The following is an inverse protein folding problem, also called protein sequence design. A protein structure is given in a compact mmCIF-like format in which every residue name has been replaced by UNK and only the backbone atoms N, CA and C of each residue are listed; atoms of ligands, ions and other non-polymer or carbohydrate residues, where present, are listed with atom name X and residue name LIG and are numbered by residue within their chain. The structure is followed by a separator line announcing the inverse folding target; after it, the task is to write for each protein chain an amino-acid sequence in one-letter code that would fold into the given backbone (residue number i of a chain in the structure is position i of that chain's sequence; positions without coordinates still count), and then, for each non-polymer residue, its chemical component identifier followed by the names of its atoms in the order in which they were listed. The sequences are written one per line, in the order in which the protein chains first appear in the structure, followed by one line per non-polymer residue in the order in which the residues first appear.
data_IF_829935287049
#
_entry.id   IF_829935287049
#
_cell.length_a   1.000
_cell.length_b   1.000
_cell.length_c   1.000
_cell.angle_alpha   90.00
_cell.angle_beta   90.00
_cell.angle_gamma   90.00
#
_symmetry.space_group_name_H-M   'P 1'
#
loop_
_entity.id
_entity.type
_entity.pdbx_description
1 polymer ?
#
# COMPACT_ATOMS: atom_id res chain seq x y z
N UNK A 1 64.74 32.88 -15.78
CA UNK A 1 64.30 31.63 -14.86
C UNK A 1 62.57 32.01 -14.12
N UNK A 2 61.64 31.77 -14.75
CA UNK A 2 60.31 31.89 -14.38
C UNK A 2 59.63 30.52 -14.03
N UNK A 3 59.34 30.08 -13.57
CA UNK A 3 58.63 29.32 -13.12
C UNK A 3 56.94 29.62 -12.79
N UNK A 4 56.19 28.57 -14.07
CA UNK A 4 54.76 28.56 -14.37
C UNK A 4 54.36 27.69 -13.48
N UNK A 5 53.84 27.83 -12.27
CA UNK A 5 52.52 26.76 -11.66
C UNK A 5 51.43 26.67 -11.82
N UNK A 6 51.13 25.75 -12.62
CA UNK A 6 49.94 25.43 -12.72
C UNK A 6 48.70 25.22 -11.59
N UNK A 7 47.71 25.07 -11.54
CA UNK A 7 46.90 25.35 -10.53
C UNK A 7 46.09 23.45 -11.16
N UNK A 8 46.14 22.96 -10.27
CA UNK A 8 45.18 21.49 -10.81
C UNK A 8 44.04 21.72 -9.51
N UNK A 9 42.96 21.83 -10.90
CA UNK A 9 41.57 22.06 -10.53
C UNK A 9 41.38 20.62 -9.83
N UNK A 10 41.17 20.25 -9.09
CA UNK A 10 40.30 18.86 -8.11
C UNK A 10 39.28 18.97 -8.68
N UNK A 11 38.65 18.83 -9.20
CA UNK A 11 36.96 18.41 -9.53
C UNK A 11 36.36 17.24 -8.51
N UNK A 12 35.76 18.01 -7.40
CA UNK A 12 34.98 17.37 -6.37
C UNK A 12 33.87 17.52 -6.78
N UNK A 13 33.58 15.58 -7.21
CA UNK A 13 32.60 14.67 -8.19
C UNK A 13 32.13 15.22 -6.54
N UNK A 14 31.06 15.74 -5.71
CA UNK A 14 29.99 15.69 -5.05
C UNK A 14 28.63 15.08 -5.76
N UNK A 15 28.97 13.18 -5.29
CA UNK A 15 27.75 12.86 -4.90
C UNK A 15 26.28 13.07 -4.08
N UNK A 16 25.80 13.92 -4.61
CA UNK A 16 24.71 14.23 -4.23
C UNK A 16 23.87 13.25 -4.05
N UNK A 17 23.74 12.21 -3.02
CA UNK A 17 22.74 11.36 -2.49
C UNK A 17 21.43 12.05 -2.69
N UNK A 18 20.69 12.05 -4.03
CA UNK A 18 19.38 12.57 -3.72
C UNK A 18 18.41 12.08 -2.35
N UNK A 19 18.24 12.28 -0.87
CA UNK A 19 17.00 11.38 -0.15
C UNK A 19 15.61 11.40 -1.31
N UNK A 20 15.45 10.43 -1.77
CA UNK A 20 13.89 10.47 -2.35
C UNK A 20 12.89 10.32 -0.86
N UNK A 21 12.75 11.36 -1.26
CA UNK A 21 11.08 11.71 -0.17
C UNK A 21 9.76 11.12 -1.03
N UNK A 22 9.57 9.98 -0.76
CA UNK A 22 8.55 8.94 -1.44
C UNK A 22 7.05 9.48 -0.99
N UNK A 23 6.03 9.17 -1.87
CA UNK A 23 4.74 9.50 -1.24
C UNK A 23 3.98 8.29 -0.78
N UNK A 24 3.11 7.85 0.21
CA UNK A 24 2.59 7.16 0.61
C UNK A 24 3.84 6.46 1.74
N UNK A 25 5.15 6.44 1.67
CA UNK A 25 5.47 6.42 2.22
C UNK A 25 6.54 7.21 2.77
N UNK A 26 6.33 7.25 4.15
CA UNK A 26 6.81 8.58 5.14
C UNK A 26 6.04 9.60 4.89
N UNK A 27 4.97 9.55 4.89
CA UNK A 27 4.20 10.61 4.19
C UNK A 27 3.56 12.13 5.30
N UNK A 28 3.81 11.47 6.48
CA UNK A 28 3.35 11.93 7.72
C UNK A 28 4.62 12.44 9.01
N UNK A 29 4.45 13.36 9.19
CA UNK A 29 5.64 13.42 10.47
C UNK A 29 6.11 12.67 11.44
N UNK A 30 5.16 12.12 12.02
CA UNK A 30 5.20 11.22 12.62
C UNK A 30 5.60 9.89 12.31
N UNK A 31 4.83 9.46 11.25
CA UNK A 31 4.79 8.20 10.99
C UNK A 31 6.26 8.07 10.04
N UNK A 32 7.15 9.06 9.49
CA UNK A 32 8.18 8.96 9.12
C UNK A 32 9.26 8.41 9.71
N UNK A 33 9.08 8.75 11.13
CA UNK A 33 9.89 8.17 12.05
C UNK A 33 9.78 6.80 12.52
N UNK A 34 8.45 5.96 11.75
CA UNK A 34 8.34 4.66 12.55
C UNK A 34 7.85 3.87 11.13
N UNK A 35 8.64 3.54 10.22
CA UNK A 35 8.91 2.64 8.70
C UNK A 35 7.95 1.21 8.71
N UNK A 36 8.40 0.42 10.24
CA UNK A 36 7.54 -0.50 10.63
C UNK A 36 6.30 -0.59 10.79
N UNK A 37 5.33 0.45 11.20
CA UNK A 37 4.16 0.91 10.90
C UNK A 37 3.39 1.83 9.66
N UNK A 38 4.29 2.08 9.17
CA UNK A 38 3.80 2.94 7.74
C UNK A 38 3.29 1.96 6.78
N UNK A 39 2.04 2.17 6.50
CA UNK A 39 1.65 1.88 5.63
C UNK A 39 1.28 2.52 4.07
N UNK A 40 1.88 1.73 3.29
CA UNK A 40 2.34 2.12 2.07
C UNK A 40 1.14 2.38 0.83
N UNK A 41 0.42 1.41 0.56
CA UNK A 41 -0.28 0.90 -0.37
C UNK A 41 -1.27 -0.20 -0.26
N UNK A 42 -2.85 0.09 -0.45
CA UNK A 42 -3.78 -0.79 -0.10
C UNK A 42 -4.18 -0.92 -1.29
N UNK A 43 -4.66 -1.97 -1.98
CA UNK A 43 -4.89 -2.74 -2.93
C UNK A 43 -6.49 -3.57 -2.61
N UNK A 44 -7.47 -3.63 -3.25
CA UNK A 44 -8.58 -4.28 -3.58
C UNK A 44 -9.03 -4.45 -4.64
N UNK A 45 -9.35 -5.79 -5.15
CA UNK A 45 -9.72 -6.10 -6.48
C UNK A 45 -10.48 -7.55 -6.45
N UNK A 46 -10.96 -7.90 -7.52
CA UNK A 46 -11.76 -8.96 -7.61
C UNK A 46 -10.79 -10.00 -8.21
N UNK A 47 -10.54 -11.14 -8.01
CA UNK A 47 -9.03 -11.69 -7.96
C UNK A 47 -9.10 -12.13 -9.49
N UNK A 48 -8.30 -11.53 -10.28
CA UNK A 48 -8.47 -12.59 -11.73
C UNK A 48 -8.22 -13.82 -12.10
N UNK A 49 -7.67 -14.20 -10.94
CA UNK A 49 -6.56 -16.20 -11.36
C UNK A 49 -8.64 -16.60 -10.55
N UNK A 50 -9.34 -15.67 -9.60
CA UNK A 50 -10.73 -16.57 -9.25
C UNK A 50 -11.59 -15.38 -8.93
N UNK A 51 -12.55 -15.21 -10.03
CA UNK A 51 -13.34 -13.81 -9.89
C UNK A 51 -14.43 -14.22 -8.85
N UNK A 52 -14.78 -15.20 -7.93
CA UNK A 52 -15.52 -15.48 -6.69
C UNK A 52 -14.49 -14.89 -5.88
N UNK A 53 -13.47 -14.67 -5.49
CA UNK A 53 -12.84 -14.02 -4.37
C UNK A 53 -12.58 -12.53 -4.64
N UNK A 54 -11.74 -11.73 -3.13
CA UNK A 54 -11.46 -10.65 -3.51
C UNK A 54 -10.45 -10.72 -2.95
N UNK A 55 -9.47 -9.78 -3.60
CA UNK A 55 -8.22 -10.35 -2.47
C UNK A 55 -8.09 -8.42 -2.63
N UNK A 56 -7.62 -8.95 -0.89
CA UNK A 56 -6.90 -7.23 -0.10
C UNK A 56 -5.31 -7.61 -0.17
N UNK A 57 -5.10 -6.06 -0.31
CA UNK A 57 -3.47 -6.23 0.14
C UNK A 57 -2.82 -4.81 0.78
N UNK A 58 -2.65 -4.93 1.65
CA UNK A 58 -1.86 -3.96 2.45
C UNK A 58 0.02 -3.60 2.61
N UNK A 59 0.45 -3.29 1.89
CA UNK A 59 2.09 -2.61 2.33
C UNK A 59 2.49 -2.26 3.32
N UNK A 60 3.69 -2.28 3.93
CA UNK A 60 4.10 -1.82 4.96
C UNK A 60 5.61 -1.63 4.97
N UNK A 61 6.42 -0.93 5.75
CA UNK A 61 7.73 -0.81 5.86
C UNK A 61 8.34 0.06 4.27
N UNK A 62 8.60 1.30 3.94
CA UNK A 62 8.59 1.70 2.62
C UNK A 62 9.76 1.71 2.33
N UNK A 63 10.30 1.96 1.03
CA UNK A 63 11.39 2.58 0.59
C UNK A 63 12.71 1.35 1.35
N UNK A 64 12.28 -0.39 1.15
CA UNK A 64 13.53 -1.01 0.78
C UNK A 64 14.83 -1.00 0.15
N UNK A 65 15.72 -0.45 0.54
CA UNK A 65 16.56 -0.97 -0.71
C UNK A 65 17.69 -1.83 0.00
N UNK A 66 17.40 -2.88 -1.35
CA UNK A 66 18.13 -4.32 -0.86
C UNK A 66 19.78 -4.33 -0.55
N UNK A 67 20.25 -3.60 -1.17
CA UNK A 67 21.36 -3.53 -0.43
C UNK A 67 22.12 -3.41 1.05
N UNK A 68 20.80 -2.32 1.58
CA UNK A 68 20.85 -1.46 2.71
C UNK A 68 20.09 -2.81 3.93
N UNK A 69 20.77 -3.99 4.15
CA UNK A 69 20.71 -5.09 5.17
C UNK A 69 19.47 -5.10 4.80
N UNK A 70 19.41 -5.91 3.90
CA UNK A 70 17.51 -6.56 3.34
C UNK A 70 17.20 -7.55 4.47
N UNK A 71 17.93 -8.62 5.29
CA UNK A 71 17.67 -9.41 6.60
C UNK A 71 16.61 -8.40 7.60
N UNK A 72 16.93 -6.58 8.01
CA UNK A 72 16.45 -6.47 9.13
C UNK A 72 15.48 -5.89 8.83
N UNK A 73 14.77 -5.80 7.07
CA UNK A 73 13.44 -4.77 6.82
C UNK A 73 12.47 -6.36 7.09
N UNK A 74 11.32 -6.20 8.38
CA UNK A 74 10.66 -7.25 8.48
C UNK A 74 9.36 -6.88 9.52
N UNK A 75 8.23 -7.09 9.63
CA UNK A 75 6.88 -6.92 10.14
C UNK A 75 7.84 -6.61 11.63
N UNK A 76 6.73 -5.14 12.45
CA UNK A 76 7.37 -5.13 14.03
C UNK A 76 6.29 -6.41 14.62
N UNK A 77 6.74 -7.04 15.61
CA UNK A 77 5.95 -8.15 17.24
C UNK A 77 5.24 -7.15 17.69
N UNK A 78 5.37 -5.57 17.66
CA UNK A 78 4.81 -4.62 18.60
C UNK A 78 3.56 -3.76 18.07
N UNK A 79 3.45 -4.02 16.18
CA UNK A 79 2.67 -3.41 15.65
C UNK A 79 1.61 -4.48 15.54
N UNK A 80 0.59 -4.05 15.41
CA UNK A 80 -1.03 -4.93 14.74
C UNK A 80 -1.01 -4.32 13.79
N UNK A 81 -0.98 -5.19 12.59
CA UNK A 81 -1.64 -4.75 11.37
C UNK A 81 -2.93 -4.95 11.13
N UNK A 82 -3.56 -4.23 10.56
CA UNK A 82 -5.15 -4.72 9.74
C UNK A 82 -5.56 -4.15 8.62
N UNK A 83 -6.35 -4.85 7.97
CA UNK A 83 -7.16 -4.46 7.31
C UNK A 83 -8.60 -5.01 7.46
N UNK A 84 -9.33 -3.71 7.26
CA UNK A 84 -10.52 -3.45 7.28
C UNK A 84 -11.54 -3.51 5.71
N UNK A 85 -12.46 -3.75 6.16
CA UNK A 85 -14.18 -4.01 5.45
C UNK A 85 -15.24 -3.17 5.96
N UNK A 86 -15.78 -1.92 5.36
CA UNK A 86 -17.24 -1.76 5.42
C UNK A 86 -18.25 -2.26 4.33
N UNK A 87 -19.23 -3.06 4.90
CA UNK A 87 -20.25 -3.21 3.64
C UNK A 87 -21.54 -3.59 3.76
N UNK A 88 -21.69 -1.97 4.39
CA UNK A 88 -22.89 -1.28 4.56
C UNK A 88 -22.84 0.13 4.26
N UNK A 89 -21.73 0.93 4.31
CA UNK A 89 -21.44 2.00 3.52
C UNK A 89 -21.59 3.09 4.82
N UNK A 90 -21.63 3.02 6.17
CA UNK A 90 -21.65 3.59 7.47
C UNK A 90 -20.42 3.87 7.63
N UNK A 91 -18.99 3.59 7.19
CA UNK A 91 -17.97 3.78 7.23
C UNK A 91 -17.20 3.69 8.95
N UNK A 92 -17.84 2.48 9.39
CA UNK A 92 -17.41 1.57 9.91
C UNK A 92 -16.91 0.09 9.90
N UNK A 93 -16.04 -0.42 10.51
CA UNK A 93 -15.49 -1.67 9.55
C UNK A 93 -16.77 -2.70 10.24
N UNK A 94 -16.92 -3.44 9.39
CA UNK A 94 -18.06 -4.54 9.85
C UNK A 94 -17.02 -5.85 9.81
N UNK A 95 -15.91 -5.81 9.30
CA UNK A 95 -14.72 -6.75 9.47
C UNK A 95 -13.80 -6.45 9.42
N UNK A 96 -12.54 -7.01 10.01
CA UNK A 96 -11.20 -6.96 10.35
C UNK A 96 -10.43 -7.84 10.48
N UNK A 97 -10.11 -7.81 9.57
CA UNK A 97 -8.66 -9.05 9.38
C UNK A 97 -7.20 -8.53 10.24
N UNK A 98 -7.20 -8.96 11.13
CA UNK A 98 -5.72 -8.66 11.81
C UNK A 98 -4.85 -9.76 11.76
N UNK A 99 -3.64 -9.22 11.42
CA UNK A 99 -2.34 -9.70 11.73
C UNK A 99 -1.09 -9.00 12.93
N UNK A 100 -0.82 -10.43 13.39
CA UNK A 100 0.36 -10.25 14.67
C UNK A 100 1.52 -11.37 14.17
N UNK A 101 2.59 -10.66 14.08
CA UNK A 101 3.86 -10.97 13.54
C UNK A 101 5.08 -11.34 15.06
N UNK A 102 5.30 -12.78 14.95
CA UNK A 102 6.61 -12.63 15.99
C UNK A 102 8.12 -13.35 15.18
N UNK A 103 8.69 -12.77 15.40
CA UNK A 103 10.05 -12.95 15.27
C UNK A 103 11.05 -14.03 15.93
N UNK A 104 12.00 -15.09 15.35
CA UNK A 104 12.82 -15.43 16.00
C UNK A 104 14.11 -15.72 15.31
N UNK A 105 14.94 -15.33 16.17
CA UNK A 105 16.19 -15.64 15.86
C UNK A 105 17.06 -16.99 16.53
N UNK A 106 17.02 -17.34 15.23
CA UNK A 106 17.91 -18.85 15.65
C UNK A 106 19.07 -19.24 15.99
N UNK A 107 19.81 -18.49 15.22
CA UNK A 107 20.72 -18.49 15.50
C UNK A 107 21.84 -16.53 16.03
N UNK A 108 21.72 -16.14 16.95
CA UNK A 108 22.42 -15.27 17.31
C UNK A 108 23.91 -14.41 17.25
N UNK A 109 24.33 -15.49 17.36
CA UNK A 109 26.18 -15.66 17.09
C UNK A 109 26.87 -15.43 16.00
N UNK A 110 26.44 -15.10 14.43
CA UNK A 110 26.79 -15.23 13.56
C UNK A 110 26.29 -13.57 13.20
N UNK A 111 27.50 -13.36 11.96
CA UNK A 111 26.83 -11.97 11.43
C UNK A 111 26.27 -12.28 9.91
N UNK A 112 26.15 -13.52 9.73
CA UNK A 112 25.73 -14.14 8.53
C UNK A 112 23.80 -13.73 8.73
N UNK A 113 23.36 -13.22 7.51
CA UNK A 113 22.05 -13.40 7.20
C UNK A 113 21.45 -14.64 7.14
N UNK A 114 21.86 -15.92 6.68
CA UNK A 114 21.83 -17.25 6.47
C UNK A 114 23.10 -18.15 6.82
N UNK A 115 22.73 -19.25 7.19
CA UNK A 115 23.97 -20.57 7.83
C UNK A 115 24.51 -21.29 6.47
N UNK A 116 23.56 -21.56 5.53
CA UNK A 116 24.00 -21.91 4.30
C UNK A 116 22.61 -21.88 3.41
N UNK A 117 22.89 -23.25 2.65
CA UNK A 117 21.26 -22.79 1.26
C UNK A 117 19.69 -23.39 1.58
N UNK A 118 18.88 -22.29 1.72
CA UNK A 118 17.44 -22.01 2.34
C UNK A 118 16.98 -23.10 1.12
N UNK A 119 16.17 -23.92 1.57
CA UNK A 119 15.35 -25.03 0.88
C UNK A 119 13.75 -24.68 1.21
N UNK A 120 13.75 -24.21 2.48
CA UNK A 120 12.16 -24.51 2.54
C UNK A 120 11.91 -23.33 3.31
N UNK A 121 10.50 -22.98 4.06
CA UNK A 121 9.92 -21.55 5.47
C UNK A 121 10.95 -22.36 6.39
N UNK A 122 11.22 -23.34 6.86
CA UNK A 122 11.31 -23.71 8.10
C UNK A 122 13.03 -24.27 8.00
N UNK A 123 13.65 -24.07 7.18
CA UNK A 123 15.24 -24.61 6.90
C UNK A 123 16.09 -24.14 7.91
N UNK A 124 16.79 -25.19 8.63
CA UNK A 124 17.93 -24.92 9.90
C UNK A 124 18.54 -23.75 9.53
N UNK A 125 18.93 -23.56 8.25
CA UNK A 125 19.35 -22.73 7.38
C UNK A 125 19.12 -21.26 7.76
N UNK A 126 18.04 -20.91 8.02
CA UNK A 126 17.48 -19.57 8.19
C UNK A 126 17.96 -18.95 9.66
N UNK A 127 18.57 -17.98 9.62
CA UNK A 127 18.88 -17.44 10.52
C UNK A 127 17.97 -16.46 11.76
N UNK A 128 16.68 -15.97 11.11
CA UNK A 128 15.78 -15.51 10.71
C UNK A 128 14.35 -15.74 10.31
N UNK A 129 13.02 -16.18 10.91
CA UNK A 129 12.40 -16.95 11.16
C UNK A 129 10.90 -15.54 11.89
N UNK A 130 10.17 -15.33 10.73
CA UNK A 130 9.04 -14.93 11.25
C UNK A 130 7.30 -15.76 10.85
N UNK A 131 7.01 -15.87 12.30
CA UNK A 131 4.84 -16.47 11.70
C UNK A 131 4.11 -15.62 12.45
N UNK A 132 3.29 -15.40 11.98
CA UNK A 132 1.85 -14.84 11.90
C UNK A 132 0.81 -15.72 12.38
N UNK A 133 0.11 -14.73 12.93
CA UNK A 133 -1.34 -15.25 13.60
C UNK A 133 -2.58 -14.23 12.42
N UNK A 134 -4.01 -14.57 12.21
CA UNK A 134 -4.83 -14.19 11.75
C UNK A 134 -5.76 -14.05 12.03
N UNK A 135 -6.66 -13.08 12.92
CA UNK A 135 -7.32 -12.69 13.82
C UNK A 135 -8.63 -12.49 12.66
N UNK A 136 -9.95 -12.97 12.51
CA UNK A 136 -10.88 -12.19 12.37
C UNK A 136 -12.07 -11.81 13.06
N UNK A 137 -12.09 -10.27 13.15
CA UNK A 137 -12.83 -9.62 13.98
C UNK A 137 -14.13 -9.19 13.14
N UNK A 138 -15.42 -9.50 13.66
CA UNK A 138 -16.33 -8.71 13.23
C UNK A 138 -17.30 -7.35 13.81
N UNK A 139 -17.87 -6.86 13.57
CA UNK A 139 -18.69 -5.55 14.32
C UNK A 139 -18.11 -4.48 14.70
N UNK A 140 -16.76 -4.07 13.92
CA UNK A 140 -16.08 -3.02 14.78
C UNK A 140 -15.13 -3.05 15.92
N UNK A 141 -15.11 -4.08 16.20
CA UNK A 141 -14.72 -4.76 17.68
C UNK A 141 -13.15 -5.04 17.22
N UNK A 142 -12.60 -3.53 17.41
CA UNK A 142 -10.59 -3.73 17.20
C UNK A 142 -9.73 -4.43 18.26
N UNK A 143 -10.45 -4.76 19.81
CA UNK A 143 -10.05 -5.40 20.45
C UNK A 143 -10.07 -6.76 20.72
N UNK A 144 -9.28 -7.76 20.34
CA UNK A 144 -9.09 -8.93 21.32
C UNK A 144 -10.21 -10.37 21.55
N UNK A 145 -11.59 -9.93 20.75
CA UNK A 145 -12.51 -11.00 20.80
C UNK A 145 -12.70 -11.40 18.92
N UNK A 146 -12.19 -12.04 18.58
CA UNK A 146 -12.12 -12.30 17.07
C UNK A 146 -12.56 -14.01 17.14
N UNK A 147 -12.61 -14.22 15.60
CA UNK A 147 -12.08 -15.72 15.25
C UNK A 147 -10.88 -16.30 14.85
N UNK A 148 -10.05 -16.53 15.69
CA UNK A 148 -9.23 -17.27 14.39
C UNK A 148 -9.49 -17.87 13.86
N UNK A 149 -8.27 -17.52 12.83
CA UNK A 149 -8.29 -17.83 11.24
C UNK A 149 -6.74 -18.94 10.74
N UNK A 150 -6.09 -18.94 12.06
CA UNK A 150 -4.93 -19.62 12.08
C UNK A 150 -3.73 -18.89 12.29
N UNK A 151 -2.93 -19.84 13.22
CA UNK A 151 -1.39 -19.58 13.85
C UNK A 151 -0.20 -20.29 13.49
N UNK A 152 1.08 -19.37 13.38
CA UNK A 152 2.19 -19.93 13.48
C UNK A 152 2.29 -19.74 11.90
N UNK A 153 1.62 -19.15 11.08
CA UNK A 153 1.87 -19.40 9.75
C UNK A 153 3.52 -18.73 9.40
N UNK A 154 4.31 -18.93 8.74
CA UNK A 154 5.44 -18.93 8.00
C UNK A 154 5.43 -17.54 7.42
N UNK A 155 6.19 -16.36 7.51
CA UNK A 155 5.83 -15.39 5.92
C UNK A 155 7.19 -15.99 5.39
N UNK A 156 7.06 -15.78 4.17
CA UNK A 156 8.48 -15.67 3.21
C UNK A 156 9.51 -14.88 3.67
N UNK A 157 10.88 -15.66 3.40
CA UNK A 157 11.80 -15.20 3.72
C UNK A 157 12.07 -13.59 3.13
N UNK A 158 13.14 -12.80 3.76
CA UNK A 158 13.56 -11.65 2.89
C UNK A 158 14.86 -12.49 2.06
N UNK A 159 14.89 -11.73 0.95
CA UNK A 159 15.52 -12.57 -0.29
C UNK A 159 17.00 -11.84 -0.09
N UNK A 160 17.69 -12.66 0.69
CA UNK A 160 19.01 -12.49 0.66
C UNK A 160 19.95 -12.15 -0.48
N UNK A 161 19.66 -13.50 -1.38
CA UNK A 161 20.28 -13.71 -2.21
C UNK A 161 20.86 -14.52 -2.80
N UNK A 162 21.16 -14.94 -4.42
CA UNK A 162 20.74 -16.30 -4.87
C UNK A 162 21.91 -17.03 -4.63
N UNK A 163 23.27 -16.59 -3.61
CA UNK A 163 24.09 -18.04 -3.12
C UNK A 163 23.27 -18.43 -1.97
N UNK A 164 22.51 -18.06 -1.01
CA UNK A 164 21.47 -18.55 -0.38
C UNK A 164 20.56 -18.83 -0.40
N UNK A 165 20.02 -18.47 -1.63
CA UNK A 165 18.25 -18.65 -1.90
C UNK A 165 18.26 -18.72 -3.14
N UNK A 166 18.82 -19.80 -3.69
CA UNK A 166 18.78 -20.17 -5.24
C UNK A 166 17.55 -20.14 -6.25
N UNK A 167 16.94 -20.77 -5.44
CA UNK A 167 15.34 -21.17 -5.82
C UNK A 167 14.08 -20.04 -5.01
N UNK A 168 14.47 -18.37 -4.97
CA UNK A 168 13.70 -17.75 -4.06
C UNK A 168 12.09 -17.63 -4.30
N UNK A 169 11.90 -17.70 -6.00
CA UNK A 169 10.39 -17.99 -5.89
C UNK A 169 9.92 -18.88 -5.22
N UNK A 170 10.14 -20.21 -5.59
CA UNK A 170 10.00 -21.55 -4.77
C UNK A 170 9.49 -21.31 -3.28
N UNK A 171 10.34 -20.48 -2.26
CA UNK A 171 10.46 -20.57 -1.01
C UNK A 171 9.01 -18.95 -1.07
N UNK A 172 9.05 -18.04 -1.53
CA UNK A 172 7.80 -17.18 -1.82
C UNK A 172 6.20 -18.13 -2.19
N UNK A 173 6.56 -18.75 -3.28
CA UNK A 173 5.52 -19.47 -3.16
C UNK A 173 4.92 -20.66 -1.97
N UNK A 174 5.78 -21.00 -1.62
CA UNK A 174 5.81 -21.69 -0.35
C UNK A 174 4.51 -21.16 0.84
N UNK A 175 5.16 -19.67 0.92
CA UNK A 175 4.60 -18.87 2.06
C UNK A 175 2.83 -18.64 1.41
N UNK A 176 2.55 -18.69 0.65
CA UNK A 176 0.74 -18.81 0.13
C UNK A 176 0.07 -19.60 0.65
N UNK A 177 -0.70 -19.83 2.22
CA UNK A 177 -0.95 -20.33 3.72
C UNK A 177 -2.52 -20.62 2.55
N UNK A 178 -3.44 -22.04 2.73
CA UNK A 178 -4.54 -22.11 2.37
C UNK A 178 -5.39 -22.05 3.79
N UNK A 179 -6.19 -21.52 4.27
CA UNK A 179 -7.05 -21.23 5.35
C UNK A 179 -8.29 -21.88 5.28
N UNK A 180 -9.09 -22.11 6.17
CA UNK A 180 -10.62 -22.65 6.11
C UNK A 180 -11.29 -21.65 5.67
N UNK A 181 -12.55 -22.63 5.00
CA UNK A 181 -13.42 -21.36 4.49
C UNK A 181 -12.78 -21.27 2.74
N UNK A 182 -12.32 -21.42 2.25
CA UNK A 182 -11.46 -21.25 1.04
C UNK A 182 -10.63 -19.54 0.97
N UNK A 183 -10.36 -19.31 1.87
CA UNK A 183 -9.13 -18.16 2.01
C UNK A 183 -7.85 -18.26 1.56
N UNK A 184 -7.25 -17.37 1.65
CA UNK A 184 -5.76 -17.75 1.19
C UNK A 184 -5.47 -16.56 1.89
N UNK A 185 -3.57 -16.48 2.22
CA UNK A 185 -3.27 -15.39 2.84
C UNK A 185 -1.48 -15.69 2.62
N UNK A 186 -0.76 -14.70 2.60
CA UNK A 186 0.51 -14.03 2.25
C UNK A 186 1.14 -13.16 3.14
N UNK A 187 2.00 -13.54 4.07
CA UNK A 187 3.07 -12.32 4.22
C UNK A 187 4.06 -12.27 4.07
N UNK A 188 4.99 -11.47 3.90
CA UNK A 188 6.64 -11.04 3.62
C UNK A 188 6.83 -10.45 2.30
N UNK A 189 7.95 -9.90 2.03
CA UNK A 189 8.84 -9.02 1.09
C UNK A 189 8.41 -9.44 -0.24
N UNK A 190 8.12 -7.99 -1.13
CA UNK A 190 7.75 -8.04 -2.27
C UNK A 190 8.39 -6.98 -2.96
N UNK A 191 8.39 -6.94 -4.62
CA UNK A 191 8.56 -5.89 -5.14
C UNK A 191 7.64 -4.59 -4.73
N UNK A 192 7.83 -3.29 -4.43
CA UNK A 192 7.30 -1.87 -4.27
C UNK A 192 6.64 -1.64 -5.93
N UNK A 193 5.34 -2.03 -5.53
CA UNK A 193 4.19 -2.16 -6.80
C UNK A 193 3.90 -0.97 -7.03
N UNK A 194 3.76 0.16 -6.43
CA UNK A 194 3.62 1.54 -7.06
C UNK A 194 5.15 2.27 -7.65
N UNK A 195 4.43 2.60 -8.19
CA UNK A 195 5.09 3.59 -9.79
C UNK A 195 4.81 5.24 -9.51
N UNK A 196 5.70 6.13 -9.43
CA UNK A 196 5.70 7.32 -9.82
C UNK A 196 7.03 7.93 -9.80
N UNK A 197 6.64 9.03 -10.27
CA UNK A 197 8.04 10.34 -10.57
C UNK A 197 7.85 11.03 -9.00
N UNK A 198 8.19 10.52 -8.07
CA UNK A 198 8.12 10.90 -6.61
C UNK A 198 8.85 12.90 -6.57
N UNK A 199 10.02 12.48 -6.96
CA UNK A 199 10.56 14.20 -7.54
C UNK A 199 10.21 14.75 -7.88
N UNK A 200 9.58 14.78 -8.85
CA UNK A 200 8.83 15.64 -10.06
C UNK A 200 8.00 16.28 -9.24
N UNK A 201 6.60 15.33 -8.95
CA UNK A 201 5.46 15.55 -7.83
C UNK A 201 5.21 16.13 -7.20
N UNK A 202 6.15 16.06 -6.28
CA UNK A 202 6.81 16.92 -4.77
C UNK A 202 7.33 18.48 -4.74
N UNK A 203 8.37 18.23 -5.88
CA UNK A 203 8.79 19.45 -6.14
C UNK A 203 8.31 20.17 -7.40
N UNK A 204 7.24 20.91 -6.94
CA UNK A 204 6.15 22.07 -7.64
C UNK A 204 5.57 21.87 -8.62
N UNK A 205 5.30 20.43 -8.59
CA UNK A 205 4.36 19.61 -9.81
C UNK A 205 5.19 19.14 -10.82
N UNK A 206 6.44 18.96 -10.81
CA UNK A 206 7.35 19.35 -12.58
C UNK A 206 7.13 18.56 -13.79
N UNK A 207 5.55 18.29 -13.85
CA UNK A 207 5.39 17.17 -14.75
C UNK A 207 5.32 17.38 -16.15
N UNK A 208 5.44 18.46 -16.24
CA UNK A 208 5.65 18.79 -17.72
C UNK A 208 7.29 18.96 -18.21
N UNK A 209 8.58 18.88 -17.62
CA UNK A 209 9.44 19.38 -17.58
C UNK A 209 10.62 18.20 -17.60
N UNK A 210 11.76 17.57 -18.41
CA UNK A 210 12.33 16.90 -17.72
C UNK A 210 12.54 15.46 -18.56
N UNK A 211 13.24 14.28 -17.67
CA UNK A 211 12.83 12.95 -18.62
C UNK A 211 12.56 12.24 -16.70
N UNK A 212 11.32 11.65 -16.75
CA UNK A 212 10.67 10.99 -15.64
C UNK A 212 11.42 9.87 -15.02
N UNK A 213 11.26 9.87 -14.10
CA UNK A 213 12.31 8.73 -13.32
C UNK A 213 11.18 8.08 -11.92
N UNK A 214 11.16 6.57 -12.15
CA UNK A 214 10.45 6.35 -11.38
C UNK A 214 11.12 6.09 -9.85
N UNK A 215 10.90 6.82 -8.99
CA UNK A 215 11.55 6.70 -7.68
C UNK A 215 11.63 5.74 -6.70
N UNK A 216 10.40 4.52 -6.79
CA UNK A 216 10.13 3.47 -6.27
C UNK A 216 10.66 2.09 -6.81
N UNK A 217 11.44 2.65 -7.88
CA UNK A 217 12.42 1.48 -8.51
C UNK A 217 13.54 1.03 -8.06
N UNK A 218 13.35 -0.43 -8.25
CA UNK A 218 14.65 -1.31 -7.43
C UNK A 218 14.26 -1.15 -6.01
N UNK A 219 13.12 -0.74 -5.12
CA UNK A 219 12.64 -1.12 -3.73
C UNK A 219 11.91 -1.96 -3.80
N UNK A 220 12.09 -2.37 -2.37
CA UNK A 220 11.12 -3.27 -1.73
C UNK A 220 10.18 -3.15 -0.68
N UNK A 221 9.18 -3.57 -0.21
CA UNK A 221 8.07 -3.41 0.90
C UNK A 221 7.82 -4.76 1.42
N UNK A 222 6.98 -4.55 2.50
CA UNK A 222 6.52 -6.25 3.24
C UNK A 222 4.91 -6.26 2.58
N UNK A 223 4.83 -6.75 2.35
CA UNK A 223 3.59 -7.25 2.25
C UNK A 223 2.50 -8.02 2.81
N UNK A 224 1.07 -7.66 3.14
CA UNK A 224 0.25 -8.53 3.51
C UNK A 224 -0.71 -8.66 2.35
N UNK A 225 -1.26 -10.07 2.59
CA UNK A 225 -2.30 -10.26 1.56
C UNK A 225 -3.40 -10.93 1.51
N UNK A 226 -4.43 -11.01 1.44
CA UNK A 226 -5.36 -11.58 1.91
C UNK A 226 -6.50 -12.06 0.63
N UNK A 227 -6.90 -13.24 0.63
CA UNK A 227 -7.70 -13.20 -0.79
C UNK A 227 -8.93 -14.36 -0.12
N UNK A 228 -10.23 -13.83 0.04
CA UNK A 228 -11.51 -14.34 0.34
C UNK A 228 -12.50 -14.21 -0.51
N UNK A 229 -12.76 -14.99 -0.45
CA UNK A 229 -14.91 -15.77 -0.98
C UNK A 229 -15.34 -14.45 -0.87
N UNK A 230 -16.24 -13.79 -2.31
CA UNK A 230 -17.25 -12.51 -1.84
C UNK A 230 -18.18 -12.61 -1.03
N UNK A 231 -18.66 -13.50 -1.07
CA UNK A 231 -19.78 -13.91 -0.08
C UNK A 231 -19.67 -13.65 1.55
N UNK A 232 -18.19 -14.01 2.09
CA UNK A 232 -17.70 -13.90 3.23
C UNK A 232 -17.30 -12.05 3.44
N UNK A 233 -17.51 -11.24 2.62
CA UNK A 233 -17.32 -9.72 2.65
C UNK A 233 -18.57 -9.18 2.57
N UNK A 234 -19.71 -9.90 1.86
CA UNK A 234 -21.05 -8.84 2.08
C UNK A 234 -22.04 -8.74 3.25
N UNK A 235 -22.43 -7.89 3.42
CA UNK A 235 -23.31 -7.88 4.73
C UNK A 235 -24.57 -8.49 5.24
N UNK A 236 -25.24 -9.71 3.62
CA UNK A 236 -25.75 -10.59 3.85
C UNK A 236 -25.63 -12.12 3.56
N UNK A 237 -23.92 -12.34 3.24
CA UNK A 237 -23.45 -13.53 3.44
C UNK A 237 -23.65 -14.51 1.98
N UNK A 238 -23.96 -13.30 1.03
CA UNK A 238 -24.29 -13.96 -0.18
C UNK A 238 -23.41 -13.22 -1.32
N UNK A 239 -22.94 -14.04 -2.60
CA UNK A 239 -22.57 -13.41 -3.66
C UNK A 239 -23.31 -12.21 -4.37
N UNK A 240 -23.02 -11.13 -4.60
CA UNK A 240 -24.18 -10.22 -5.24
C UNK A 240 -25.05 -10.92 -7.09
N UNK A 241 -25.98 -10.98 -6.98
CA UNK A 241 -26.53 -10.82 -8.20
C UNK A 241 -25.89 -10.36 -9.53
N UNK A 242 -25.58 -8.85 -9.39
CA UNK A 242 -24.90 -7.88 -10.19
C UNK A 242 -24.30 -7.11 -9.45
N UNK A 243 -23.95 -6.05 -10.41
CA UNK A 243 -22.97 -4.45 -10.10
C UNK A 243 -23.80 -3.75 -9.62
N UNK A 244 -25.43 -3.79 -9.64
CA UNK A 244 -26.37 -2.72 -8.80
C UNK A 244 -27.14 -3.06 -7.81
N UNK A 245 -26.39 -4.17 -7.15
CA UNK A 245 -27.00 -5.45 -6.12
C UNK A 245 -26.77 -4.42 -4.53
N UNK A 246 -27.79 -4.37 -3.89
CA UNK A 246 -27.21 -3.39 -2.68
C UNK A 246 -25.78 -4.00 -1.55
N UNK A 247 -25.42 -5.47 -2.11
CA UNK A 247 -24.66 -5.67 -0.92
C UNK A 247 -23.38 -5.68 -2.34
N UNK A 248 -23.21 -5.32 -3.00
CA UNK A 248 -22.01 -5.44 -4.26
C UNK A 248 -20.83 -4.68 -3.70
N UNK A 249 -21.18 -3.77 -3.34
CA UNK A 249 -20.03 -2.61 -2.65
C UNK A 249 -19.27 -2.80 -1.47
N UNK A 250 -18.09 -2.89 -0.93
CA UNK A 250 -17.39 -2.65 -0.04
C UNK A 250 -16.25 -1.52 -0.19
N UNK A 251 -16.26 -1.13 1.35
CA UNK A 251 -15.02 -0.39 1.62
C UNK A 251 -14.24 -0.70 2.13
N UNK A 252 -12.71 -0.45 1.58
CA UNK A 252 -11.50 -1.14 2.17
C UNK A 252 -10.31 -0.27 2.73
N UNK A 253 -10.16 -0.20 4.03
CA UNK A 253 -8.92 0.58 4.51
C UNK A 253 -7.85 -0.48 4.82
N UNK A 254 -6.62 -0.06 5.04
CA UNK A 254 -5.66 -0.76 6.50
C UNK A 254 -5.11 0.52 7.05
N UNK A 255 -4.79 -0.07 8.55
CA UNK A 255 -3.80 0.35 9.31
C UNK A 255 -3.21 -0.38 10.38
N UNK A 256 -2.36 0.35 10.67
CA UNK A 256 -1.21 0.13 11.79
C UNK A 256 -0.78 0.90 13.21
N UNK A 257 -0.98 -0.42 14.33
CA UNK A 257 -1.47 0.78 15.58
C UNK A 257 -0.08 0.09 16.44
N UNK A 258 0.09 0.51 17.72
CA UNK A 258 1.03 0.95 18.64
C UNK A 258 0.61 0.47 19.55
N UNK A 259 0.84 -0.72 20.39
CA UNK A 259 1.07 -0.23 22.19
C UNK A 259 1.08 1.32 22.61
N UNK A 260 0.29 2.24 23.78
CA UNK A 260 0.58 3.12 24.02
C UNK A 260 1.70 3.40 24.62
N UNK A 261 2.42 2.73 25.36
CA UNK A 261 3.61 2.77 25.84
C UNK A 261 4.76 1.71 25.60
N UNK A 262 5.88 2.08 25.07
CA UNK A 262 6.95 1.44 25.06
C UNK A 262 8.21 2.00 26.11
N UNK A 263 8.68 1.02 26.85
CA UNK A 263 9.72 1.28 27.75
C UNK A 263 10.85 0.41 27.42
N UNK A 264 12.19 1.52 26.94
CA UNK A 264 13.20 1.41 26.51
C UNK A 264 14.39 1.14 27.63
N UNK A 265 14.29 0.09 27.91
CA UNK A 265 16.01 -0.30 28.89
C UNK A 265 17.21 -0.89 28.52
N UNK A 266 18.21 -0.64 28.78
CA UNK A 266 19.38 -0.79 28.28
C UNK A 266 19.82 -2.49 28.27
N UNK A 267 20.31 -3.07 27.59
CA UNK A 267 20.22 -4.33 27.51
C UNK A 267 19.05 -5.71 27.91
N UNK A 268 17.86 -4.55 27.53
CA UNK A 268 16.47 -5.72 27.61
C UNK A 268 15.70 -5.40 26.35
N UNK A 269 14.81 -6.45 26.16
CA UNK A 269 13.57 -6.35 25.34
C UNK A 269 12.54 -5.05 25.55
N UNK A 270 12.54 -4.59 25.05
CA UNK A 270 11.64 -3.39 24.88
C UNK A 270 10.30 -3.41 25.69
N UNK A 271 9.65 -3.20 26.73
CA UNK A 271 8.42 -3.45 27.47
C UNK A 271 7.34 -2.42 26.96
N UNK A 272 5.90 -3.25 26.11
CA UNK A 272 5.03 -2.20 25.71
C UNK A 272 3.63 -2.77 26.75
N UNK A 273 2.98 -1.81 26.80
CA UNK A 273 2.07 -1.79 28.01
C UNK A 273 0.64 -1.15 27.25
N UNK A 274 -0.32 -0.97 27.49
CA UNK A 274 -1.39 -0.62 27.06
C UNK A 274 -2.19 -0.89 26.13
N UNK A 275 -3.47 -0.16 25.98
CA UNK A 275 -4.18 -0.94 24.55
C UNK A 275 -3.25 -0.56 23.32
N UNK A 276 -3.62 -0.90 21.90
CA UNK A 276 -3.39 -0.65 20.79
C UNK A 276 -3.61 0.69 20.37
N UNK A 277 -2.94 1.40 19.65
CA UNK A 277 -3.63 3.20 19.21
C UNK A 277 -3.29 3.03 17.71
N UNK A 278 -4.11 3.53 16.56
CA UNK A 278 -3.61 3.62 15.83
C UNK A 278 -2.83 4.79 15.48
N UNK A 279 -1.43 4.76 14.68
CA UNK A 279 -0.68 5.76 14.12
C UNK A 279 -0.55 5.60 12.74
N UNK A 280 -1.12 5.06 11.75
CA UNK A 280 -0.88 4.69 10.57
C UNK A 280 -2.71 4.50 10.01
N UNK A 281 -2.96 5.20 8.87
CA UNK A 281 -4.00 4.69 7.75
C UNK A 281 -4.40 5.09 6.28
N UNK A 282 -4.05 4.46 5.76
CA UNK A 282 -4.66 4.37 4.20
C UNK A 282 -5.97 3.46 3.50
N UNK A 283 -6.68 4.38 2.97
CA UNK A 283 -7.64 3.60 1.56
C UNK A 283 -7.28 3.78 0.09
N UNK A 284 -7.84 5.10 -0.08
CA UNK A 284 -7.29 5.70 -1.08
C UNK A 284 -6.07 5.95 -1.85
N UNK A 285 -5.34 5.58 -2.49
CA UNK A 285 -3.67 6.04 -2.92
C UNK A 285 -3.75 7.88 -3.00
N UNK A 286 -3.20 8.21 -2.55
CA UNK A 286 -2.34 9.84 -2.38
C UNK A 286 -3.37 11.25 -1.72
N UNK A 287 -4.54 10.54 -1.10
CA UNK A 287 -5.06 11.24 -0.19
C UNK A 287 -4.43 12.14 0.66
N UNK A 288 -3.79 11.02 1.74
CA UNK A 288 -2.72 11.54 2.71
C UNK A 288 -1.70 12.01 2.12
N UNK A 289 -1.12 11.90 0.99
CA UNK A 289 -0.20 12.92 0.43
C UNK A 289 -0.11 13.81 -0.29
N UNK A 290 -1.50 14.08 -1.19
CA UNK A 290 -1.63 15.32 -1.68
C UNK A 290 -2.46 16.02 -1.29
N UNK A 291 -3.62 15.12 -0.87
CA UNK A 291 -4.97 16.18 -0.62
C UNK A 291 -4.78 16.84 0.62
N UNK A 292 -4.79 15.48 1.69
CA UNK A 292 -4.31 16.00 2.97
C UNK A 292 -3.02 17.03 3.27
N UNK A 293 -3.07 18.31 3.97
CA UNK A 293 -2.11 18.94 4.16
C UNK A 293 -1.15 18.43 5.07
N UNK A 294 0.24 18.88 4.89
CA UNK A 294 1.19 18.23 5.84
C UNK A 294 0.95 18.75 7.46
N UNK A 295 -0.02 19.53 7.45
CA UNK A 295 0.12 19.91 9.46
C UNK A 295 -1.32 18.87 9.92
N UNK A 296 -1.82 18.29 8.93
CA UNK A 296 -2.95 17.05 9.44
C UNK A 296 -2.44 16.07 8.84
N UNK A 297 -1.75 15.50 8.48
CA UNK A 297 -1.24 14.15 8.10
C UNK A 297 -1.40 12.95 9.08
N UNK A 298 -0.60 13.39 10.05
CA UNK A 298 -0.67 12.80 11.74
C UNK A 298 -2.47 12.75 12.48
N UNK A 299 -3.08 13.74 12.16
CA UNK A 299 -4.47 13.42 12.57
C UNK A 299 -4.96 12.66 11.22
N UNK A 300 -5.34 12.30 10.23
CA UNK A 300 -5.52 11.35 9.32
C UNK A 300 -5.12 10.07 9.71
N UNK A 301 -3.83 9.81 9.98
CA UNK A 301 -3.44 9.16 10.18
C UNK A 301 -4.19 7.66 11.56
N UNK A 302 -4.11 9.14 12.59
CA UNK A 302 -4.96 9.07 13.56
C UNK A 302 -6.22 8.82 13.59
N UNK A 303 -7.12 9.12 12.81
CA UNK A 303 -8.50 9.13 13.23
C UNK A 303 -8.71 7.97 12.49
N UNK A 304 -10.77 7.87 11.97
CA UNK A 304 -11.28 6.88 11.82
C UNK A 304 -11.96 7.02 10.61
N UNK A 305 -12.27 6.35 9.74
CA UNK A 305 -13.10 6.68 8.49
C UNK A 305 -14.70 7.66 8.02
N UNK A 306 -15.00 7.21 9.77
CA UNK A 306 -16.35 7.65 10.23
C UNK A 306 -16.05 8.98 10.35
N UNK A 307 -14.76 9.63 10.69
CA UNK A 307 -14.60 11.21 11.32
C UNK A 307 -14.10 11.87 10.09
N UNK A 308 -14.03 11.60 9.10
CA UNK A 308 -13.53 12.16 7.84
C UNK A 308 -14.11 13.20 7.39
N UNK A 309 -15.34 13.08 7.90
CA UNK A 309 -16.31 14.81 7.45
C UNK A 309 -14.93 16.09 7.98
N UNK A 310 -14.28 16.08 8.25
CA UNK A 310 -12.94 16.96 9.20
C UNK A 310 -12.06 17.12 8.25
N UNK A 311 -11.86 16.41 6.96
CA UNK A 311 -11.32 16.30 5.98
C UNK A 311 -11.96 16.97 5.00
N UNK A 312 -12.92 17.18 4.63
CA UNK A 312 -13.92 17.13 3.51
C UNK A 312 -13.37 18.66 2.98
N UNK A 313 -13.01 19.26 3.71
CA UNK A 313 -12.60 21.12 2.76
C UNK A 313 -11.40 20.62 1.74
N UNK A 314 -10.46 19.55 2.48
CA UNK A 314 -9.92 19.48 1.24
C UNK A 314 -9.97 19.06 0.38
N UNK A 315 -10.63 17.83 0.07
CA UNK A 315 -11.55 17.45 -0.97
C UNK A 315 -12.09 18.39 -1.72
N UNK A 316 -13.17 19.19 -1.46
CA UNK A 316 -14.03 19.67 -2.48
C UNK A 316 -13.13 21.43 -2.64
N UNK A 317 -12.24 20.94 -2.40
CA UNK A 317 -10.91 22.56 -2.91
C UNK A 317 -9.74 21.76 -2.73
N UNK A 318 -9.41 20.69 -3.34
CA UNK A 318 -8.14 20.38 -3.34
C UNK A 318 -6.87 21.12 -3.92
N UNK A 319 -5.74 21.55 -3.01
CA UNK A 319 -4.36 21.83 -3.49
C UNK A 319 -3.85 21.49 -4.94
N UNK A 320 -3.94 20.28 -4.99
CA UNK A 320 -3.47 19.71 -6.52
C UNK A 320 -4.25 20.81 -7.55
N UNK A 321 -5.01 20.51 -7.63
CA UNK A 321 -5.82 21.31 -8.55
C UNK A 321 -5.46 22.92 -8.98
N UNK A 322 -5.57 23.57 -7.20
CA UNK A 322 -5.25 24.83 -7.57
C UNK A 322 -3.93 25.37 -7.89
N UNK A 323 -3.05 24.39 -8.38
CA UNK A 323 -0.97 24.11 -7.89
C UNK A 323 -2.00 24.10 -10.16
N UNK A 324 -2.56 23.47 -10.33
CA UNK A 324 -2.61 22.90 -11.72
C UNK A 324 -2.39 24.16 -12.68
N UNK A 325 -3.47 25.17 -11.68
CA UNK A 325 -4.31 26.54 -12.50
C UNK A 325 -2.87 27.16 -11.97
N UNK A 326 -2.27 27.11 -11.17
CA UNK A 326 -1.60 28.49 -10.52
C UNK A 326 0.21 28.32 -10.97
N UNK A 327 0.05 27.11 -11.42
CA UNK A 327 1.66 26.64 -12.58
C UNK A 327 1.47 26.77 -13.64
N UNK A 328 0.64 25.57 -14.33
CA UNK A 328 0.09 25.66 -15.93
C UNK A 328 -0.97 26.35 -16.73
N UNK A 329 -1.74 27.49 -15.96
CA UNK A 329 -2.78 28.25 -16.26
C UNK A 329 -3.95 26.75 -16.72
N UNK A 330 -3.95 25.60 -16.33
CA UNK A 330 -5.34 25.02 -16.64
C UNK A 330 -6.31 25.49 -16.01
N UNK A 331 -7.29 25.52 -16.90
CA UNK A 331 -8.50 25.07 -16.52
C UNK A 331 -9.38 23.96 -15.71
N UNK A 332 -9.27 24.25 -14.49
CA UNK A 332 -9.84 23.27 -13.72
C UNK A 332 -11.51 23.45 -13.25
N UNK A 333 -12.37 22.41 -12.75
CA UNK A 333 -14.05 22.68 -12.72
C UNK A 333 -13.63 23.96 -11.15
N UNK A 334 -14.68 24.44 -10.89
CA UNK A 334 -14.74 25.78 -9.78
C UNK A 334 -15.21 24.50 -8.60
N UNK A 335 -15.01 25.09 -7.63
CA UNK A 335 -14.96 24.63 -6.07
C UNK A 335 -16.48 24.62 -5.48
N UNK A 336 -17.11 23.54 -4.76
CA UNK A 336 -16.73 22.59 -4.59
C UNK A 336 -16.73 21.27 -5.46
N UNK A 337 -15.57 20.33 -5.59
CA UNK A 337 -15.32 19.65 -6.77
C UNK A 337 -15.57 18.28 -6.38
N UNK A 338 -17.23 18.18 -5.98
CA UNK A 338 -17.96 16.80 -5.82
C UNK A 338 -17.68 15.64 -6.87
N UNK A 339 -16.75 15.49 -7.73
CA UNK A 339 -16.43 15.02 -8.21
C UNK A 339 -15.43 14.26 -7.87
N UNK A 340 -14.20 14.96 -6.93
CA UNK A 340 -13.20 14.14 -6.73
C UNK A 340 -13.84 13.39 -4.74
N UNK A 341 -14.85 14.22 -4.41
CA UNK A 341 -15.78 13.66 -3.60
C UNK A 341 -16.54 12.26 -3.62
N UNK A 342 -16.73 12.17 -5.09
CA UNK A 342 -17.34 10.81 -5.66
C UNK A 342 -15.85 9.58 -6.10
N UNK A 343 -14.75 10.51 -6.11
CA UNK A 343 -13.72 9.34 -6.55
C UNK A 343 -13.10 9.14 -4.89
N UNK A 344 -12.71 9.75 -3.75
CA UNK A 344 -12.06 9.64 -3.02
C UNK A 344 -12.91 8.86 -1.80
N UNK A 345 -13.96 9.76 -1.44
CA UNK A 345 -15.19 9.55 -0.11
C UNK A 345 -16.25 8.55 -0.38
N UNK A 346 -17.49 8.85 -1.79
CA UNK A 346 -18.51 8.15 -1.55
C UNK A 346 -18.38 6.75 -2.35
N UNK A 347 -17.76 6.93 -3.68
CA UNK A 347 -17.91 5.53 -5.04
C UNK A 347 -18.60 6.94 -5.79
N UNK A 348 -18.11 6.22 -6.94
CA UNK A 348 -19.59 6.72 -8.41
C UNK A 348 -20.59 6.38 -8.24
N UNK A 349 -21.73 7.00 -8.24
CA UNK A 349 -23.00 6.76 -8.59
C UNK A 349 -22.96 5.89 -9.10
N UNK A 350 -24.17 4.32 -9.45
CA UNK A 350 -23.93 3.62 -10.83
C UNK A 350 -23.14 2.43 -10.79
N UNK A 351 -22.03 3.20 -10.19
CA UNK A 351 -20.96 2.06 -10.07
C UNK A 351 -20.42 1.67 -8.75
N UNK A 352 -19.74 2.60 -8.04
CA UNK A 352 -18.45 2.08 -6.72
C UNK A 352 -19.47 2.75 -5.58
N UNK A 353 -20.63 3.38 -5.36
CA UNK A 353 -21.44 4.27 -4.31
C UNK A 353 -22.38 3.15 -3.76
N UNK A 354 -22.13 3.12 -2.47
CA UNK A 354 -23.46 2.07 -1.91
C UNK A 354 -24.14 2.61 -1.32
N UNK A 355 -25.72 2.05 -1.15
CA UNK A 355 -27.15 2.79 -0.50
C UNK A 355 -26.47 3.46 1.14
N UNK A 356 -27.09 4.48 0.68
CA UNK A 356 -26.62 5.28 2.33
C UNK A 356 -25.21 5.91 2.38
N UNK A 357 -24.21 5.78 1.64
CA UNK A 357 -23.07 5.93 2.14
C UNK A 357 -22.63 7.62 2.35
N UNK A 358 -21.98 7.14 3.82
CA UNK A 358 -21.41 8.07 4.69
C UNK A 358 -20.00 8.34 3.76
N UNK A 359 -19.67 9.51 3.57
CA UNK A 359 -18.50 10.37 2.90
C UNK A 359 -17.28 9.58 3.84
N UNK A 360 -16.45 8.76 3.42
CA UNK A 360 -14.97 8.51 4.04
C UNK A 360 -13.92 8.11 3.14
N UNK A 361 -12.97 8.30 3.42
CA UNK A 361 -11.70 7.78 2.64
C UNK A 361 -11.70 6.65 2.63
N UNK A 362 -11.84 5.91 1.72
CA UNK A 362 -11.63 4.42 1.57
C UNK A 362 -11.53 3.65 -0.06
N UNK A 363 -10.83 2.71 -0.25
CA UNK A 363 -11.50 2.16 -1.47
C UNK A 363 -12.73 1.78 -1.66
N UNK A 364 -13.36 2.21 -2.65
CA UNK A 364 -14.70 1.27 -2.86
C UNK A 364 -14.95 0.65 -4.13
N UNK A 365 -14.95 -0.92 -3.64
CA UNK A 365 -14.95 -2.23 -4.59
C UNK A 365 -16.07 -2.32 -4.89
N UNK A 366 -16.75 -2.56 -5.90
CA UNK A 366 -17.82 -3.33 -6.42
C UNK A 366 -17.61 -4.58 -6.69
N UNK A 367 -17.72 -5.46 -6.00
CA UNK A 367 -17.38 -7.30 -5.89
C UNK A 367 -18.28 -7.77 -7.15
N UNK A 368 -19.21 -7.38 -7.96
CA UNK A 368 -19.83 -7.84 -9.43
C UNK A 368 -19.32 -7.63 -10.14
N UNK A 369 -18.26 -6.58 -10.61
CA UNK A 369 -17.55 -6.16 -11.64
C UNK A 369 -16.56 -7.33 -11.97
N UNK A 370 -16.49 -8.31 -12.73
CA UNK A 370 -15.72 -8.99 -13.03
C UNK A 370 -14.25 -8.51 -13.57
N UNK A 371 -13.02 -9.28 -13.48
CA UNK A 371 -11.80 -8.67 -13.84
C UNK A 371 -11.79 -8.51 -15.20
N UNK A 372 -11.39 -7.68 -15.70
CA UNK A 372 -10.95 -7.07 -17.33
C UNK A 372 -9.64 -7.83 -17.52
N UNK A 373 -9.34 -9.41 -17.87
CA UNK A 373 -8.13 -10.25 -18.14
C UNK A 373 -7.66 -9.83 -19.41
N UNK A 374 -8.14 -9.13 -20.28
CA UNK A 374 -8.12 -9.66 -21.59
C UNK A 374 -7.37 -8.25 -21.89
N UNK A 375 -7.39 -6.83 -21.41
CA UNK A 375 -7.11 -5.56 -21.81
C UNK A 375 -7.35 -4.70 -20.46
N UNK A 376 -6.65 -5.07 -19.59
CA UNK A 376 -6.56 -4.51 -18.19
C UNK A 376 -6.00 -2.72 -18.78
N UNK A 377 -6.66 -1.60 -18.20
CA UNK A 377 -6.23 -0.70 -18.59
C UNK A 377 -5.27 0.14 -17.38
N UNK A 378 -4.34 0.57 -17.00
CA UNK A 378 -3.61 0.92 -16.47
C UNK A 378 -4.30 2.42 -15.89
N UNK A 379 -5.44 3.30 -16.55
CA UNK A 379 -6.08 4.11 -16.33
C UNK A 379 -7.27 3.99 -15.49
N UNK A 380 -7.73 2.84 -15.54
CA UNK A 380 -9.02 1.97 -14.23
C UNK A 380 -10.39 2.39 -15.50
N UNK A 381 -11.00 3.29 -14.82
CA UNK A 381 -12.40 3.71 -14.96
C UNK A 381 -12.27 4.67 -15.90
N UNK A 382 -11.26 6.08 -15.80
CA UNK A 382 -11.09 6.59 -16.48
C UNK A 382 -10.50 6.69 -17.98
N UNK A 383 -9.94 5.47 -18.30
CA UNK A 383 -9.30 4.60 -19.18
C UNK A 383 -10.47 3.84 -19.59
N UNK A 384 -11.54 3.57 -19.37
CA UNK A 384 -12.95 2.86 -19.56
C UNK A 384 -12.70 1.17 -19.40
N UNK A 385 -11.93 0.94 -18.28
CA UNK A 385 -11.63 -0.07 -17.85
C UNK A 385 -12.82 -0.10 -16.37
N UNK A 386 -13.51 -0.84 -16.71
CA UNK A 386 -14.82 -0.87 -15.11
C UNK A 386 -14.20 -1.42 -13.96
N UNK A 387 -13.55 -2.40 -14.12
CA UNK A 387 -12.63 -3.46 -12.69
C UNK A 387 -11.23 -2.45 -12.27
N UNK A 388 -10.80 -1.52 -12.54
CA UNK A 388 -9.72 -0.57 -12.22
C UNK A 388 -10.00 0.89 -11.24
N UNK A 389 -9.28 1.39 -10.88
CA UNK A 389 -9.70 2.41 -10.01
C UNK A 389 -10.15 3.57 -10.52
N UNK A 390 -11.13 3.97 -9.89
CA UNK A 390 -11.80 3.87 -8.55
C UNK A 390 -12.65 3.00 -8.01
N UNK A 391 -12.78 1.55 -8.78
CA UNK A 391 -13.27 0.68 -8.60
C UNK A 391 -12.54 -0.41 -7.77
N UNK A 392 -12.08 -0.08 -6.56
CA UNK A 392 -11.12 -1.00 -5.91
C UNK A 392 -9.84 -0.18 -6.41
N UNK A 393 -8.85 -1.17 -6.27
CA UNK A 393 -7.08 -0.43 -6.74
C UNK A 393 -6.77 -1.87 -7.36
N UNK A 394 -6.34 -2.50 -8.06
CA UNK A 394 -5.22 -3.51 -8.74
C UNK A 394 -3.76 -2.80 -8.24
N UNK A 395 -2.93 -4.34 -8.83
CA UNK A 395 -1.35 -3.65 -8.47
C UNK A 395 -1.15 -2.69 -9.40
N UNK A 396 -1.59 -2.93 -10.71
CA UNK A 396 -1.16 -2.24 -11.82
C UNK A 396 -1.90 -0.83 -12.03
N UNK A 397 -2.56 -0.56 -11.63
CA UNK A 397 -3.70 0.80 -12.09
C UNK A 397 -2.60 1.61 -11.37
N UNK A 398 -2.30 2.75 -12.19
CA UNK A 398 -1.67 3.94 -12.09
C UNK A 398 -2.44 5.45 -11.51
N UNK A 399 -2.41 4.81 -9.97
CA UNK A 399 -3.06 5.99 -9.43
C UNK A 399 -2.67 7.44 -9.33
N UNK A 400 -1.42 7.43 -9.74
CA UNK A 400 -0.63 8.84 -9.70
C UNK A 400 -1.40 9.87 -11.25
N UNK A 401 -1.57 8.97 -12.21
CA UNK A 401 -2.08 9.42 -13.63
C UNK A 401 -3.61 9.64 -13.39
N UNK A 402 -4.33 8.94 -13.01
CA UNK A 402 -5.35 8.68 -12.35
C UNK A 402 -6.24 10.25 -11.47
N UNK A 403 -4.81 10.37 -10.53
CA UNK A 403 -5.32 11.30 -9.27
C UNK A 403 -4.79 12.67 -10.28
N UNK A 404 -3.86 13.28 -11.14
CA UNK A 404 -3.93 14.03 -12.11
C UNK A 404 -4.69 14.23 -12.88
N UNK A 405 -5.00 13.28 -13.50
CA UNK A 405 -6.67 13.28 -14.38
C UNK A 405 -7.62 13.73 -13.62
N UNK A 406 -7.94 13.40 -12.26
CA UNK A 406 -9.24 13.86 -11.84
C UNK A 406 -8.84 15.21 -11.27
N UNK A 407 -8.09 15.47 -10.71
CA UNK A 407 -7.98 16.66 -10.16
C UNK A 407 -8.10 17.90 -11.15
N UNK A 408 -7.33 17.46 -12.75
CA UNK A 408 -7.42 18.02 -13.46
C UNK A 408 -9.09 18.60 -14.52
N UNK A 409 -9.82 17.77 -13.68
CA UNK A 409 -11.13 17.58 -13.97
C UNK A 409 -12.12 16.93 -14.58
N UNK A 410 -11.08 15.81 -15.43
CA UNK A 410 -11.48 14.64 -16.48
C UNK A 410 -12.61 14.20 -16.41
N UNK A 411 -13.13 14.11 -15.13
CA UNK A 411 -14.53 13.05 -14.90
C UNK A 411 -15.79 14.55 -15.54
N UNK A 412 -15.39 16.00 -15.27
CA UNK A 412 -16.64 16.99 -15.39
C UNK A 412 -16.53 16.99 -17.09
N UNK A 413 -17.91 17.51 -17.44
CA UNK A 413 -17.78 17.69 -19.01
C UNK A 413 -17.39 18.92 -19.17
N UNK A 414 -16.48 18.90 -20.35
CA UNK A 414 -16.01 20.66 -20.92
C UNK A 414 -14.60 21.02 -20.03
N UNK A 415 -14.04 19.91 -18.84
CA UNK A 415 -13.34 20.11 -18.28
C UNK A 415 -12.22 18.82 -18.39
N UNK A 416 -10.89 18.86 -17.87
CA UNK A 416 -9.67 17.76 -18.13
C UNK A 416 -8.61 18.23 -19.21
N UNK A 417 -7.54 17.75 -18.69
CA UNK A 417 -6.49 18.08 -19.33
C UNK A 417 -5.54 16.94 -19.13
N UNK A 418 -5.23 15.97 -20.54
CA UNK A 418 -4.40 14.54 -20.42
C UNK A 418 -3.16 14.96 -19.29
N UNK A 419 -2.67 14.60 -18.39
CA UNK A 419 -1.92 14.71 -17.56
C UNK A 419 -0.94 13.28 -17.34
N UNK A 420 0.23 13.66 -16.90
CA UNK A 420 0.90 12.18 -16.38
C UNK A 420 2.14 12.67 -15.71
N UNK A 421 2.36 11.50 -14.87
CA UNK A 421 4.16 11.75 -14.50
C UNK A 421 4.97 11.18 -15.03
N UNK A 422 4.70 10.45 -16.56
CA UNK A 422 5.69 9.72 -17.17
C UNK A 422 5.79 8.65 -16.82
N UNK A 423 5.53 7.81 -15.58
CA UNK A 423 6.14 6.82 -15.54
C UNK A 423 4.17 6.15 -15.68
N UNK A 424 4.63 4.65 -16.31
CA UNK A 424 3.32 4.12 -16.87
C UNK A 424 3.47 2.85 -16.52
N UNK A 425 3.91 2.40 -15.18
CA UNK A 425 4.49 0.96 -15.33
C UNK A 425 5.49 0.47 -14.45
N UNK A 426 5.42 -0.46 -13.29
CA UNK A 426 6.22 -0.74 -12.07
C UNK A 426 7.39 -1.21 -13.12
N UNK A 427 8.51 -1.40 -12.88
CA UNK A 427 9.87 -2.08 -12.84
C UNK A 427 9.75 -3.65 -12.89
N UNK A 428 9.44 -4.29 -12.19
CA UNK A 428 9.39 -5.92 -11.94
C UNK A 428 7.67 -6.23 -12.50
N UNK A 429 7.39 -7.35 -13.29
CA UNK A 429 5.86 -7.71 -13.51
C UNK A 429 5.35 -8.27 -12.35
N UNK A 430 4.21 -7.95 -12.29
CA UNK A 430 3.26 -8.52 -11.59
C UNK A 430 2.78 -9.99 -11.70
N UNK A 431 2.49 -10.50 -10.81
CA UNK A 431 2.28 -12.19 -10.75
C UNK A 431 0.48 -12.09 -11.56
N UNK A 432 0.10 -13.39 -12.30
CA UNK A 432 -0.79 -13.77 -12.56
C UNK A 432 -1.75 -14.52 -11.73
N UNK A 433 -1.23 -14.73 -10.42
CA UNK A 433 -1.89 -15.28 -9.31
C UNK A 433 -1.42 -14.41 -8.08
N UNK A 434 -2.30 -14.99 -6.70
CA UNK A 434 -2.03 -14.52 -5.41
C UNK A 434 -0.77 -14.67 -5.40
N UNK A 435 -0.02 -14.15 -4.47
CA UNK A 435 -0.38 -12.38 -4.03
C UNK A 435 -0.42 -11.39 -5.30
N UNK A 436 -0.16 -11.72 -6.01
CA UNK A 436 0.05 -10.29 -7.22
C UNK A 436 0.83 -9.71 -7.54
N UNK A 437 1.18 -8.88 -6.26
CA UNK A 437 2.80 -8.16 -6.62
C UNK A 437 4.04 -9.39 -6.60
N UNK A 438 5.05 -8.36 -7.55
CA UNK A 438 5.73 -9.03 -8.52
C UNK A 438 6.96 -9.15 -6.75
N UNK A 439 7.89 -10.37 -7.26
CA UNK A 439 8.96 -10.56 -6.49
C UNK A 439 10.18 -9.40 -5.95
N UNK A 440 10.47 -9.85 -4.60
CA UNK A 440 11.32 -8.80 -4.21
C UNK A 440 12.61 -8.67 -4.94
N UNK A 441 13.31 -7.66 -4.96
CA UNK A 441 14.79 -7.63 -5.53
C UNK A 441 15.25 -8.46 -4.35
N UNK A 442 16.80 -9.28 -4.47
CA UNK A 442 17.55 -9.72 -3.88
C UNK A 442 18.55 -9.12 -3.29
N UNK A 443 19.07 -8.85 -1.81
CA UNK A 443 20.19 -7.79 -1.54
C UNK A 443 21.64 -8.36 -2.57
N UNK A 444 21.62 -9.79 -2.58
CA UNK A 444 22.87 -9.73 -3.16
C UNK A 444 22.00 -10.38 -4.81
N UNK A 445 22.57 -9.83 -6.15
CA UNK A 445 21.71 -10.50 -7.11
C UNK A 445 22.59 -11.49 -8.08
N UNK A 446 23.69 -11.58 -7.45
CA UNK A 446 25.03 -12.50 -8.13
C UNK A 446 26.03 -11.55 -8.70
N UNK A 447 26.53 -12.11 -9.57
CA UNK A 447 27.31 -11.23 -10.54
C UNK A 447 27.08 -11.42 -12.17
#
# INVERSE_FOLDING_TARGET
MRDVLRPVIMVLSVLAAAGAEASSHREGPLISGDPAADNTDVYAFVSPADPTKVTLIANFVPLQPPPAGVDFFKFDDNVLYEIHVDNDGDAVEDITFQFRFRTEVRNPNTFLYNAGQVTSLDDPDLIRVQRYTITRVADGRRAGRGTDLGTGFLTAPNNVGVISMPDYPGLAGSAVHTLSGGIRAFAGPRDEGFYIDLARIFDLLQITTGTPRDGTAGLNVNSIAIEVPIEQLTNNGQRPAGPTAANAIIGVWSTASRPQVTVLRSGQEPQVRGDFVQVSRLGSPLVNELIIPRGMKDEFNASEPKDDAQFLAFVTDPEPARLLTALFGLRVPPTPRNDLVQVFLTGIPGATMPPGVRPAEMLRLNTAVPPNRANPNRLGVIGGDLAGYPNGRRVGDDAVDITLLAASGILVPGFGTMLSDGINGNDVPYLDTFPYLGLPFPGNPGR
#
